data_IF_416966445170
#
_entry.id   IF_416966445170
#
_cell.length_a   1.000
_cell.length_b   1.000
_cell.length_c   1.000
_cell.angle_alpha   90.00
_cell.angle_beta   90.00
_cell.angle_gamma   90.00
#
_symmetry.space_group_name_H-M   'P 1'
#
loop_
_entity.id
_entity.type
_entity.pdbx_description
1 polymer ?
#
# COMPACT_ATOMS: atom_id res chain seq x y z
N UNK A 1 35.73 7.22 28.11
CA UNK A 1 35.47 8.59 27.39
C UNK A 1 34.80 7.87 25.97
N UNK A 2 33.36 8.24 25.39
CA UNK A 2 33.13 8.12 24.21
C UNK A 2 32.00 8.61 24.01
N UNK A 3 31.90 10.02 23.74
CA UNK A 3 30.86 11.08 23.07
C UNK A 3 30.69 10.56 21.70
N UNK A 4 29.73 9.67 21.48
CA UNK A 4 28.53 9.77 20.40
C UNK A 4 27.82 10.61 20.21
N UNK A 5 27.88 11.35 19.01
CA UNK A 5 27.39 12.68 18.30
C UNK A 5 26.07 11.63 17.85
N UNK A 6 24.80 11.83 18.80
CA UNK A 6 23.70 11.31 18.31
C UNK A 6 23.14 12.46 17.20
N UNK A 7 23.61 12.18 15.76
CA UNK A 7 23.50 12.83 14.42
C UNK A 7 21.84 12.06 14.24
N UNK A 8 21.30 13.59 13.99
CA UNK A 8 19.57 12.93 14.07
C UNK A 8 19.63 12.92 12.64
N UNK A 9 18.65 11.49 12.44
CA UNK A 9 18.22 11.24 11.25
C UNK A 9 17.12 11.71 10.50
N UNK A 10 17.61 12.71 9.44
CA UNK A 10 15.98 13.50 8.75
C UNK A 10 15.11 12.25 8.07
N UNK A 11 13.93 12.54 8.16
CA UNK A 11 12.51 11.81 7.78
C UNK A 11 12.50 12.96 7.39
N UNK A 12 11.71 12.40 6.25
CA UNK A 12 10.91 13.41 5.38
C UNK A 12 9.35 12.67 5.49
N UNK A 13 8.17 13.64 5.84
CA UNK A 13 7.36 13.56 5.47
C UNK A 13 5.99 13.58 4.36
N UNK A 14 5.56 12.69 4.00
CA UNK A 14 4.71 12.61 2.83
C UNK A 14 2.93 12.65 3.48
N UNK A 15 2.02 12.42 2.48
CA UNK A 15 1.10 12.38 2.41
C UNK A 15 0.36 11.67 1.53
N UNK A 16 -0.32 10.77 1.59
CA UNK A 16 -1.23 9.77 0.88
C UNK A 16 -2.22 10.31 0.38
N UNK A 17 -2.80 9.22 -0.53
CA UNK A 17 -3.83 9.69 -1.35
C UNK A 17 -5.17 10.05 -0.52
N UNK A 18 -5.05 9.29 1.11
CA UNK A 18 -5.95 9.81 1.94
C UNK A 18 -5.55 10.79 2.53
N UNK A 19 -5.04 11.87 2.51
CA UNK A 19 -4.70 12.70 3.83
C UNK A 19 -3.88 12.35 4.38
N UNK A 20 -3.52 10.89 4.65
CA UNK A 20 -2.25 10.92 6.15
C UNK A 20 -1.32 11.04 6.15
N UNK A 21 -0.83 10.95 7.30
CA UNK A 21 0.98 11.71 7.15
C UNK A 21 1.69 10.33 7.19
N UNK A 22 2.34 10.13 6.50
CA UNK A 22 3.47 9.01 6.73
C UNK A 22 5.07 9.05 6.50
N UNK A 23 5.63 8.57 7.19
CA UNK A 23 7.12 8.72 7.72
C UNK A 23 7.74 8.20 6.53
N UNK A 24 8.13 8.82 5.54
CA UNK A 24 8.91 8.20 4.23
C UNK A 24 10.20 8.22 4.59
N UNK A 25 11.09 7.41 4.65
CA UNK A 25 12.39 6.75 5.19
C UNK A 25 13.17 6.76 3.82
N UNK A 26 13.30 8.44 2.94
CA UNK A 26 13.85 8.76 1.87
C UNK A 26 14.77 8.60 2.04
N UNK A 27 15.99 8.02 1.25
CA UNK A 27 17.44 8.26 0.67
C UNK A 27 17.22 9.16 -0.29
N UNK A 28 17.43 10.72 0.02
CA UNK A 28 17.67 11.82 -1.44
C UNK A 28 18.75 11.23 -2.10
N UNK A 29 18.45 10.61 -3.63
CA UNK A 29 19.25 10.17 -4.58
C UNK A 29 19.05 11.68 -5.06
N UNK A 30 20.16 11.66 -5.88
CA UNK A 30 20.92 13.36 -6.50
C UNK A 30 19.74 12.44 -7.58
N UNK A 31 19.89 13.94 -8.85
CA UNK A 31 19.12 14.04 -9.94
C UNK A 31 20.08 13.17 -10.90
N UNK A 32 21.67 13.33 -10.91
CA UNK A 32 22.09 11.98 -11.47
C UNK A 32 21.81 10.44 -11.51
N UNK A 33 21.27 10.84 -10.16
CA UNK A 33 21.34 8.38 -9.57
C UNK A 33 19.94 8.16 -10.36
N UNK A 34 18.97 9.57 -10.41
CA UNK A 34 17.59 9.65 -11.08
C UNK A 34 17.70 9.33 -12.51
N UNK A 35 18.67 9.74 -13.05
CA UNK A 35 18.99 10.10 -14.32
C UNK A 35 19.74 8.67 -15.21
N UNK A 36 20.10 7.86 -14.21
CA UNK A 36 20.64 6.54 -14.44
C UNK A 36 19.52 5.81 -14.08
N UNK A 37 18.36 5.71 -13.34
CA UNK A 37 17.95 4.51 -13.26
C UNK A 37 16.50 4.29 -13.97
N UNK A 38 16.26 5.99 -14.69
CA UNK A 38 15.63 6.33 -16.04
C UNK A 38 16.28 5.88 -17.38
N UNK A 39 17.30 5.77 -17.11
CA UNK A 39 18.12 5.25 -18.55
C UNK A 39 18.04 3.46 -18.33
N UNK A 40 18.04 3.07 -17.25
CA UNK A 40 17.68 1.56 -17.34
C UNK A 40 16.88 1.07 -17.80
N UNK A 41 15.65 1.99 -17.50
CA UNK A 41 14.03 1.35 -17.66
C UNK A 41 13.62 1.87 -19.55
N UNK A 42 14.82 2.13 -19.97
CA UNK A 42 14.33 2.73 -21.35
C UNK A 42 14.79 1.92 -22.04
N UNK A 43 15.89 0.36 -21.81
CA UNK A 43 16.30 -0.66 -22.87
C UNK A 43 15.58 -1.54 -22.87
N UNK A 44 14.18 -1.56 -22.21
CA UNK A 44 13.20 -2.63 -22.17
C UNK A 44 11.66 -2.60 -23.38
N UNK A 45 11.72 -0.93 -24.00
CA UNK A 45 10.81 -0.56 -25.05
C UNK A 45 11.39 -0.01 -26.22
N UNK A 46 12.15 -1.39 -27.10
CA UNK A 46 12.28 -1.32 -27.86
C UNK A 46 12.58 -2.78 -28.93
N UNK A 47 11.38 -3.48 -28.92
CA UNK A 47 11.60 -4.76 -29.26
C UNK A 47 9.88 -5.61 -29.39
N UNK A 48 9.53 -5.21 -30.76
CA UNK A 48 8.64 -6.24 -30.44
C UNK A 48 6.81 -5.47 -30.16
N UNK A 49 6.49 -4.63 -30.84
CA UNK A 49 5.08 -4.86 -32.01
C UNK A 49 5.12 -5.05 -33.18
N UNK A 50 4.75 -6.24 -33.56
CA UNK A 50 4.28 -6.70 -34.54
C UNK A 50 3.03 -6.24 -35.43
N UNK A 51 2.69 -5.89 -36.30
CA UNK A 51 1.91 -5.62 -37.67
C UNK A 51 2.11 -5.49 -38.57
N UNK A 52 1.49 -6.58 -39.46
CA UNK A 52 1.18 -6.40 -40.86
C UNK A 52 -0.15 -6.49 -41.39
N UNK A 53 -0.98 -5.30 -41.00
CA UNK A 53 -1.99 -5.30 -41.64
C UNK A 53 -1.86 -4.58 -43.12
N UNK A 54 -2.72 -5.74 -43.95
CA UNK A 54 -2.69 -5.43 -45.13
C UNK A 54 -3.49 -4.84 -45.98
N UNK A 55 -3.25 -4.34 -47.03
CA UNK A 55 -4.36 -3.64 -47.72
C UNK A 55 -3.96 -4.07 -49.39
N UNK A 56 -5.33 -4.01 -49.67
CA UNK A 56 -6.03 -4.67 -50.89
C UNK A 56 -5.18 -4.45 -51.94
N UNK A 57 -5.22 -4.80 -53.43
CA UNK A 57 -5.85 -4.74 -54.40
C UNK A 57 -4.51 -4.39 -55.48
N UNK A 58 -4.47 -5.14 -56.22
CA UNK A 58 -3.95 -4.83 -58.15
C UNK A 58 -4.35 -5.94 -58.44
N UNK A 59 -5.67 -6.00 -59.34
CA UNK A 59 -6.15 -6.74 -60.47
C UNK A 59 -5.09 -7.37 -61.26
N UNK A 60 -5.44 -8.50 -62.08
CA UNK A 60 -5.58 -8.58 -63.41
C UNK A 60 -6.97 -8.77 -64.15
N UNK A 61 -7.54 -7.61 -64.58
CA UNK A 61 -8.96 -8.17 -65.40
C UNK A 61 -8.69 -7.98 -66.74
N UNK A 62 -9.09 -9.81 -66.96
CA UNK A 62 -10.12 -9.95 -68.17
C UNK A 62 -10.07 -8.64 -69.48
N UNK A 63 -9.64 -9.08 -70.31
CA UNK A 63 -10.08 -9.61 -71.64
C UNK A 63 -9.32 -8.52 -72.96
N UNK A 64 -9.68 -9.11 -74.26
CA UNK A 64 -10.18 -10.40 -74.64
C UNK A 64 -9.57 -10.07 -76.02
N UNK A 65 -9.07 -11.85 -76.97
CA UNK A 65 -9.44 -11.65 -78.26
C UNK A 65 -8.02 -11.38 -78.97
N UNK A 66 -6.85 -12.20 -80.03
CA UNK A 66 -7.35 -13.42 -81.12
C UNK A 66 -6.94 -14.06 -81.06
N UNK A 67 -7.29 -14.83 -81.92
CA UNK A 67 -6.47 -16.09 -83.01
C UNK A 67 -5.11 -15.16 -83.62
N UNK A 68 -4.28 -15.97 -83.99
CA UNK A 68 -4.11 -17.32 -84.05
C UNK A 68 -2.51 -17.91 -84.31
N UNK A 69 -2.49 -19.14 -83.90
CA UNK A 69 -0.76 -19.86 -84.20
C UNK A 69 -1.21 -19.81 -86.13
N UNK A 70 0.16 -19.18 -86.90
CA UNK A 70 0.47 -20.19 -88.20
C UNK A 70 1.64 -20.49 -88.37
N UNK A 71 1.63 -22.19 -88.78
CA UNK A 71 3.17 -22.86 -89.05
C UNK A 71 1.89 -23.88 -89.85
N UNK A 72 2.80 -24.69 -90.77
CA UNK A 72 4.32 -24.79 -91.66
C UNK A 72 2.64 -24.74 -93.43
N UNK A 73 3.53 -24.61 -94.18
CA UNK A 73 3.34 -24.92 -95.92
C UNK A 73 3.90 -26.86 -96.10
N UNK A 74 3.13 -27.59 -96.12
CA UNK A 74 3.49 -28.30 -97.23
C UNK A 74 2.75 -29.75 -97.51
N UNK A 75 2.25 -29.83 -98.02
CA UNK A 75 1.61 -31.25 -99.22
C UNK A 75 0.79 -32.39 -98.45
N UNK A 76 -0.17 -32.64 -99.23
CA UNK A 76 -1.09 -33.60 -99.51
C UNK A 76 -0.99 -34.91 -99.85
N UNK A 77 -1.52 -35.93 -99.66
CA UNK A 77 -3.26 -36.49 -100.03
C UNK A 77 -3.28 -37.31 -99.45
N UNK A 78 -5.06 -37.10 -99.46
CA UNK A 78 -6.28 -38.26 -99.47
C UNK A 78 -6.91 -39.41 -98.90
N UNK A 79 -7.84 -39.14 -98.84
CA UNK A 79 -9.14 -40.46 -98.86
C UNK A 79 -9.34 -41.07 -97.23
N UNK A 80 -10.56 -41.19 -97.22
CA UNK A 80 -11.68 -41.69 -96.81
C UNK A 80 -11.83 -42.82 -96.25
N UNK A 81 -13.01 -43.74 -95.20
CA UNK A 81 -13.17 -43.41 -93.83
C UNK A 81 -13.20 -45.07 -93.42
N UNK A 82 -13.57 -45.11 -91.93
CA UNK A 82 -14.43 -45.93 -91.46
C UNK A 82 -14.10 -47.13 -90.48
N UNK A 83 -12.52 -47.09 -90.34
CA UNK A 83 -11.25 -48.17 -89.58
C UNK A 83 -11.42 -47.28 -87.91
N UNK A 84 -11.43 -45.79 -88.02
CA UNK A 84 -10.47 -45.21 -86.75
C UNK A 84 -11.19 -44.47 -86.11
N UNK A 85 -13.45 -44.11 -86.07
CA UNK A 85 -13.60 -43.85 -85.16
C UNK A 85 -13.69 -44.71 -83.68
N UNK A 86 -13.80 -46.38 -83.89
CA UNK A 86 -14.01 -47.29 -83.11
C UNK A 86 -12.87 -47.47 -82.13
N UNK A 87 -11.64 -46.63 -82.89
CA UNK A 87 -10.28 -46.48 -82.66
C UNK A 87 -10.29 -45.53 -81.53
N UNK A 88 -10.83 -44.26 -81.93
CA UNK A 88 -10.54 -42.85 -81.51
C UNK A 88 -11.29 -42.91 -79.66
N UNK A 89 -12.71 -43.71 -80.06
CA UNK A 89 -13.76 -44.40 -79.10
C UNK A 89 -12.43 -45.04 -78.15
N UNK A 90 -11.96 -45.75 -78.52
CA UNK A 90 -11.38 -46.48 -77.58
C UNK A 90 -10.63 -46.26 -76.76
N UNK A 91 -9.24 -44.65 -77.55
CA UNK A 91 -8.75 -43.88 -76.69
C UNK A 91 -9.45 -43.11 -76.39
N UNK A 92 -10.34 -42.46 -76.21
CA UNK A 92 -10.96 -41.74 -75.38
C UNK A 92 -11.87 -42.03 -73.64
N UNK A 93 -12.17 -43.96 -73.96
CA UNK A 93 -12.18 -44.31 -72.69
C UNK A 93 -10.85 -44.97 -72.17
N UNK A 94 -9.82 -45.14 -72.86
CA UNK A 94 -8.70 -45.25 -72.27
C UNK A 94 -8.55 -43.67 -71.30
N UNK A 95 -8.56 -42.91 -72.04
CA UNK A 95 -8.04 -41.60 -71.28
C UNK A 95 -9.14 -41.49 -70.15
N UNK A 96 -10.14 -41.69 -70.65
CA UNK A 96 -11.31 -41.45 -69.24
C UNK A 96 -11.11 -42.51 -67.58
N UNK A 97 -10.60 -43.85 -68.13
CA UNK A 97 -10.03 -44.88 -67.26
C UNK A 97 -8.95 -44.36 -66.61
N UNK A 98 -7.54 -43.76 -67.27
CA UNK A 98 -6.27 -42.95 -66.77
C UNK A 98 -6.99 -41.62 -65.78
N UNK A 99 -7.53 -40.78 -66.35
CA UNK A 99 -8.18 -39.63 -65.81
C UNK A 99 -9.05 -40.23 -64.30
N UNK A 100 -9.78 -41.20 -64.14
CA UNK A 100 -10.48 -41.51 -62.93
C UNK A 100 -9.64 -42.13 -62.37
N UNK A 101 -8.61 -43.01 -62.44
CA UNK A 101 -7.45 -43.62 -61.62
C UNK A 101 -6.56 -42.82 -60.91
N UNK A 102 -6.00 -41.61 -61.75
CA UNK A 102 -5.50 -40.40 -61.17
C UNK A 102 -6.29 -39.71 -59.92
N UNK A 103 -7.41 -39.04 -60.72
CA UNK A 103 -8.31 -38.79 -59.38
C UNK A 103 -8.42 -39.76 -58.28
N UNK A 104 -8.55 -41.67 -58.33
CA UNK A 104 -8.87 -41.87 -57.13
C UNK A 104 -7.76 -41.84 -56.20
N UNK A 105 -6.61 -41.54 -56.54
CA UNK A 105 -4.94 -41.76 -56.51
C UNK A 105 -4.53 -40.43 -55.55
N UNK A 106 -5.19 -38.91 -55.84
CA UNK A 106 -5.41 -38.03 -55.82
C UNK A 106 -5.99 -37.61 -54.25
N UNK A 107 -7.30 -38.17 -54.39
CA UNK A 107 -8.42 -38.45 -53.14
C UNK A 107 -7.61 -39.46 -52.13
N UNK A 108 -6.96 -40.05 -52.30
CA UNK A 108 -6.63 -41.20 -51.44
C UNK A 108 -5.19 -40.48 -50.68
N UNK A 109 -4.52 -39.84 -51.57
CA UNK A 109 -3.52 -39.38 -50.79
C UNK A 109 -3.95 -37.86 -49.69
N UNK A 110 -5.04 -37.54 -50.24
CA UNK A 110 -5.67 -36.43 -49.77
C UNK A 110 -6.80 -37.10 -48.34
N UNK A 111 -6.58 -37.85 -48.76
CA UNK A 111 -7.45 -38.99 -47.09
C UNK A 111 -6.53 -38.78 -46.01
N UNK A 112 -5.38 -39.77 -46.88
CA UNK A 112 -4.03 -40.01 -45.61
C UNK A 112 -3.63 -38.48 -45.23
N UNK A 113 -3.25 -37.67 -46.08
CA UNK A 113 -2.46 -36.60 -45.51
C UNK A 113 -4.02 -35.54 -44.29
N UNK A 114 -5.02 -35.54 -44.30
CA UNK A 114 -6.11 -35.56 -43.44
C UNK A 114 -5.84 -36.37 -42.07
N UNK A 115 -6.10 -37.36 -42.54
CA UNK A 115 -5.62 -38.51 -41.15
C UNK A 115 -4.38 -38.02 -40.25
N UNK A 116 -3.20 -38.31 -41.27
CA UNK A 116 -1.98 -37.78 -40.42
C UNK A 116 -2.32 -36.43 -39.99
N UNK A 117 -2.86 -35.20 -40.37
CA UNK A 117 -3.16 -34.08 -40.17
C UNK A 117 -4.38 -34.18 -38.81
N UNK A 118 -5.00 -34.94 -38.81
CA UNK A 118 -6.01 -35.11 -37.60
C UNK A 118 -5.22 -35.61 -36.79
N UNK A 119 -4.87 -36.59 -36.62
CA UNK A 119 -3.40 -37.35 -35.87
C UNK A 119 -2.70 -36.32 -35.02
N UNK A 120 -1.65 -35.39 -35.69
CA UNK A 120 -0.71 -34.66 -35.45
C UNK A 120 -1.37 -33.45 -34.62
N UNK A 121 -2.57 -33.21 -34.84
CA UNK A 121 -3.67 -32.42 -34.51
C UNK A 121 -4.25 -32.51 -32.79
N UNK A 122 -4.37 -33.89 -32.79
CA UNK A 122 -4.99 -34.38 -31.40
C UNK A 122 -3.88 -34.82 -30.89
N UNK A 123 -2.39 -35.20 -31.10
CA UNK A 123 -1.05 -35.37 -30.57
C UNK A 123 -0.78 -34.11 -29.43
N UNK A 124 -0.78 -33.03 -30.53
CA UNK A 124 -0.22 -32.00 -30.29
C UNK A 124 -1.12 -31.08 -29.00
N UNK A 125 -3.26 -31.61 -29.15
CA UNK A 125 -3.87 -31.19 -28.45
C UNK A 125 -3.46 -31.83 -27.26
N UNK A 126 -3.34 -33.04 -26.98
CA UNK A 126 -2.61 -33.80 -25.82
C UNK A 126 -1.67 -32.91 -24.93
N UNK A 127 -0.94 -32.76 -25.75
CA UNK A 127 0.62 -32.29 -25.19
C UNK A 127 0.46 -31.13 -24.43
N UNK A 128 -0.43 -30.07 -25.38
CA UNK A 128 -0.87 -28.63 -24.56
C UNK A 128 -1.31 -29.10 -23.18
N UNK A 129 -2.09 -30.42 -23.01
CA UNK A 129 -3.01 -30.27 -22.02
C UNK A 129 -2.17 -31.28 -20.98
N UNK A 130 -1.33 -32.17 -21.36
CA UNK A 130 -0.36 -32.32 -20.57
C UNK A 130 0.47 -31.22 -19.87
N UNK A 131 1.02 -30.57 -20.38
CA UNK A 131 1.56 -29.21 -19.66
C UNK A 131 0.85 -28.29 -19.14
N UNK A 132 -0.17 -28.21 -19.18
CA UNK A 132 -1.67 -26.96 -18.95
C UNK A 132 -1.85 -27.49 -17.49
N UNK A 133 -1.88 -29.07 -17.41
CA UNK A 133 -2.22 -29.87 -16.38
C UNK A 133 -0.68 -29.70 -15.12
N UNK A 134 0.43 -29.60 -15.81
CA UNK A 134 1.79 -29.91 -15.11
C UNK A 134 1.88 -28.84 -14.48
N UNK A 135 1.88 -27.60 -15.28
CA UNK A 135 1.89 -26.13 -14.90
C UNK A 135 1.07 -26.09 -13.73
N UNK A 136 -0.41 -26.04 -13.88
CA UNK A 136 -1.25 -25.81 -12.66
C UNK A 136 -0.46 -26.89 -11.72
N UNK A 137 -0.32 -27.96 -11.54
CA UNK A 137 0.38 -28.83 -10.18
C UNK A 137 1.43 -27.82 -9.51
N UNK A 138 2.43 -27.49 -10.44
CA UNK A 138 3.66 -26.48 -10.11
C UNK A 138 3.17 -25.47 -9.16
N UNK A 139 2.28 -25.02 -9.87
CA UNK A 139 1.80 -23.18 -9.25
C UNK A 139 0.57 -23.76 -8.15
N UNK A 140 0.22 -24.86 -8.19
CA UNK A 140 -0.59 -25.14 -6.51
C UNK A 140 0.18 -25.96 -5.44
N UNK A 141 1.62 -26.12 -5.91
CA UNK A 141 2.76 -26.35 -5.13
C UNK A 141 3.40 -25.43 -4.44
N UNK A 142 3.51 -24.54 -5.66
CA UNK A 142 4.14 -23.35 -5.09
C UNK A 142 3.34 -22.55 -4.44
N UNK A 143 2.38 -22.47 -4.04
CA UNK A 143 1.49 -21.32 -3.67
C UNK A 143 0.68 -21.88 -2.07
N UNK A 144 0.88 -23.87 -1.68
CA UNK A 144 0.69 -24.30 -0.67
C UNK A 144 2.49 -23.79 -0.02
N UNK A 145 3.52 -24.52 -1.04
CA UNK A 145 4.67 -23.70 0.33
C UNK A 145 4.48 -22.18 0.38
N UNK A 146 3.95 -20.93 -0.27
CA UNK A 146 4.14 -20.01 0.10
C UNK A 146 3.15 -19.70 1.73
N UNK A 147 1.81 -20.10 1.43
CA UNK A 147 0.91 -20.36 2.32
C UNK A 147 1.79 -20.78 3.43
N UNK A 148 2.25 -22.00 3.71
CA UNK A 148 3.15 -22.54 4.83
C UNK A 148 3.99 -21.38 5.46
N UNK A 149 4.57 -20.76 4.39
CA UNK A 149 5.94 -19.54 4.50
C UNK A 149 5.18 -18.65 5.52
N UNK A 150 4.18 -17.65 4.57
CA UNK A 150 3.24 -16.65 5.98
C UNK A 150 2.69 -17.59 6.83
N UNK A 151 2.11 -18.67 6.91
CA UNK A 151 1.61 -19.15 8.18
C UNK A 151 3.13 -19.33 9.75
N UNK A 152 3.87 -19.36 9.09
CA UNK A 152 4.92 -19.62 9.95
C UNK A 152 5.77 -17.96 10.20
N UNK A 153 4.95 -17.10 9.09
CA UNK A 153 5.59 -15.88 9.52
C UNK A 153 4.56 -15.32 10.37
N UNK A 154 3.10 -15.42 10.28
CA UNK A 154 2.09 -15.30 11.05
C UNK A 154 2.45 -15.22 12.57
N UNK A 155 2.68 -16.93 13.06
CA UNK A 155 2.91 -17.18 14.22
C UNK A 155 3.80 -16.48 14.69
N UNK A 156 5.14 -16.02 14.27
CA UNK A 156 6.37 -15.46 14.65
C UNK A 156 5.80 -13.72 15.18
N UNK A 157 4.95 -13.45 14.37
CA UNK A 157 4.60 -11.97 14.76
C UNK A 157 3.39 -11.95 15.96
N UNK A 158 2.77 -13.06 15.96
CA UNK A 158 1.67 -13.23 17.14
C UNK A 158 2.79 -13.53 18.11
N UNK A 159 3.48 -14.21 18.38
CA UNK A 159 4.34 -14.19 19.01
C UNK A 159 4.96 -12.76 19.93
N UNK A 160 5.62 -12.11 18.92
CA UNK A 160 6.22 -11.19 18.97
C UNK A 160 5.25 -9.98 19.22
N UNK A 161 3.97 -9.71 18.71
CA UNK A 161 3.04 -9.16 19.71
C UNK A 161 2.60 -9.43 20.91
N UNK A 162 2.50 -10.63 21.32
CA UNK A 162 1.80 -11.11 22.60
C UNK A 162 2.73 -10.80 23.66
N UNK A 163 4.38 -10.83 23.10
CA UNK A 163 5.67 -10.08 23.88
C UNK A 163 5.44 -8.37 24.50
N UNK A 164 5.36 -7.82 23.21
CA UNK A 164 5.29 -6.22 23.52
C UNK A 164 3.98 -6.38 23.96
N UNK A 165 2.83 -7.04 24.01
CA UNK A 165 1.64 -6.38 24.81
C UNK A 165 2.05 -6.82 26.26
N UNK A 166 2.14 -7.76 26.57
CA UNK A 166 2.96 -7.95 27.93
C UNK A 166 3.95 -6.77 28.62
N UNK A 167 4.71 -6.45 27.62
CA UNK A 167 5.30 -5.76 27.92
C UNK A 167 4.60 -4.47 28.58
N UNK A 168 4.05 -4.00 27.79
CA UNK A 168 3.22 -2.54 27.59
C UNK A 168 2.14 -3.01 28.67
N UNK A 169 1.88 -4.03 29.49
CA UNK A 169 0.59 -4.10 29.95
C UNK A 169 1.19 -4.02 31.55
N UNK A 170 2.31 -4.51 32.05
CA UNK A 170 3.48 -4.45 32.89
C UNK A 170 3.72 -3.60 33.58
N UNK A 171 4.26 -2.52 31.88
CA UNK A 171 4.58 -0.54 32.21
C UNK A 171 3.32 0.29 32.53
N UNK A 172 2.51 -0.46 32.21
CA UNK A 172 0.96 0.70 32.44
C UNK A 172 0.66 0.11 34.53
N UNK A 173 0.67 -1.39 34.34
CA UNK A 173 0.52 -1.17 35.60
C UNK A 173 1.17 -0.88 36.97
N UNK A 174 2.90 -0.76 36.71
CA UNK A 174 3.76 0.17 37.29
C UNK A 174 3.31 1.12 37.51
N UNK A 175 3.07 1.76 35.97
CA UNK A 175 2.74 3.29 36.20
C UNK A 175 1.65 3.65 36.75
N UNK A 176 0.66 2.99 36.89
CA UNK A 176 -0.41 3.06 37.81
C UNK A 176 -0.26 2.78 39.03
N UNK A 177 0.51 2.20 39.88
CA UNK A 177 0.95 1.68 40.50
C UNK A 177 2.03 2.91 41.49
N UNK A 178 2.51 3.40 40.82
CA UNK A 178 3.63 4.40 40.95
C UNK A 178 2.75 5.74 40.93
N UNK A 179 1.74 5.89 40.18
CA UNK A 179 1.00 7.23 40.41
C UNK A 179 -0.34 7.28 41.65
N UNK A 180 -1.12 5.68 41.99
CA UNK A 180 -1.42 5.27 43.29
C UNK A 180 -0.89 6.07 44.68
N UNK A 181 0.46 5.58 44.27
CA UNK A 181 1.58 6.09 45.75
C UNK A 181 1.51 6.86 45.74
N UNK A 182 2.29 7.92 44.60
CA UNK A 182 2.40 9.25 44.65
C UNK A 182 1.27 10.07 45.16
N UNK A 183 0.06 9.57 44.52
CA UNK A 183 -1.35 10.21 45.35
C UNK A 183 -1.62 9.87 46.74
N UNK A 184 -1.11 9.11 47.23
CA UNK A 184 -1.38 9.02 48.30
C UNK A 184 -0.05 10.01 49.56
N UNK A 185 0.69 9.66 49.21
CA UNK A 185 2.10 10.03 49.27
C UNK A 185 1.78 12.11 49.75
N UNK A 186 1.33 12.43 48.62
CA UNK A 186 0.77 14.01 48.37
C UNK A 186 -0.65 14.27 49.51
N UNK A 187 -0.69 13.29 49.50
CA UNK A 187 -2.55 13.50 50.54
C UNK A 187 -2.11 13.28 51.43
N UNK A 188 -1.13 12.60 52.03
CA UNK A 188 -0.34 12.13 53.15
C UNK A 188 -0.16 13.48 54.04
N UNK A 189 1.42 13.86 52.96
CA UNK A 189 1.80 14.77 53.30
C UNK A 189 1.20 16.09 53.50
N UNK A 190 0.75 16.40 52.47
CA UNK A 190 -1.17 17.64 53.09
C UNK A 190 -1.93 17.22 54.29
N UNK A 191 -1.94 16.38 54.36
CA UNK A 191 -2.69 16.22 55.68
C UNK A 191 -1.86 16.12 57.04
N UNK A 192 -0.98 15.97 56.88
CA UNK A 192 0.42 15.95 57.92
C UNK A 192 1.01 17.09 58.30
N UNK A 193 0.98 18.27 56.92
CA UNK A 193 1.21 19.45 57.14
C UNK A 193 0.09 20.47 57.56
N UNK A 194 -1.44 20.20 57.12
CA UNK A 194 -2.09 20.78 57.66
C UNK A 194 -2.16 20.48 59.34
N UNK A 195 -2.27 19.35 59.72
CA UNK A 195 -1.55 18.87 60.97
C UNK A 195 -1.14 19.57 61.70
N UNK A 196 0.06 20.16 61.69
CA UNK A 196 1.27 20.80 61.97
C UNK A 196 1.39 22.00 61.83
N UNK A 197 0.69 22.31 60.67
CA UNK A 197 0.46 23.91 60.69
C UNK A 197 -0.65 24.58 61.66
N UNK A 198 -0.17 25.87 62.14
CA UNK A 198 -1.31 26.20 63.30
C UNK A 198 -1.75 27.13 62.31
N UNK A 199 -3.40 26.82 62.60
CA UNK A 199 -4.04 28.03 62.18
C UNK A 199 -3.66 29.35 62.71
N UNK A 200 -3.59 30.09 61.42
CA UNK A 200 -3.76 30.86 61.75
C UNK A 200 -5.02 31.96 62.18
N UNK A 201 -5.13 32.65 63.20
CA UNK A 201 -6.39 33.39 63.61
C UNK A 201 -6.53 34.31 62.97
N UNK A 202 -7.91 34.15 62.31
CA UNK A 202 -8.63 35.55 60.95
C UNK A 202 -9.09 36.40 62.57
N UNK A 203 -9.01 35.74 63.12
CA UNK A 203 -10.40 36.71 64.07
C UNK A 203 -9.59 38.25 64.31
N UNK A 204 -10.28 39.22 64.42
CA UNK A 204 -9.78 40.40 64.36
C UNK A 204 -9.25 40.79 65.94
N UNK A 205 -7.75 41.17 66.14
CA UNK A 205 -6.95 41.48 67.24
C UNK A 205 -7.90 42.78 68.02
N UNK A 206 -7.99 42.66 69.29
CA UNK A 206 -8.57 44.12 69.83
C UNK A 206 -9.82 44.33 69.82
N UNK A 207 -10.42 43.49 69.09
CA UNK A 207 -12.07 43.72 68.70
C UNK A 207 -12.83 44.88 69.76
N UNK A 208 -12.53 44.89 71.21
CA UNK A 208 -13.91 44.78 72.21
C UNK A 208 -12.85 46.56 72.29
N UNK A 209 -11.54 46.47 72.21
CA UNK A 209 -10.37 48.00 72.73
C UNK A 209 -11.17 49.26 71.29
N UNK A 210 -10.92 48.03 69.98
CA UNK A 210 -11.73 49.26 68.99
C UNK A 210 -12.72 49.63 69.16
N UNK A 211 -13.61 48.82 69.25
CA UNK A 211 -14.94 49.19 69.66
C UNK A 211 -15.17 49.97 70.36
N UNK A 212 -14.64 50.35 71.53
CA UNK A 212 -14.48 51.26 72.91
C UNK A 212 -13.98 52.28 72.48
N UNK A 213 -12.27 52.66 71.62
CA UNK A 213 -12.39 53.84 71.25
C UNK A 213 -13.02 54.44 70.03
N UNK A 214 -13.51 53.48 69.25
CA UNK A 214 -14.46 54.01 68.09
C UNK A 214 -15.60 54.67 68.82
N UNK A 215 -16.68 54.48 69.64
CA UNK A 215 -17.75 54.91 70.91
C UNK A 215 -16.88 55.98 71.14
N UNK A 216 -15.62 56.30 72.38
CA UNK A 216 -15.20 57.26 72.68
C UNK A 216 -15.20 58.50 72.05
N UNK A 217 -14.66 58.64 70.56
CA UNK A 217 -14.78 59.45 69.80
C UNK A 217 -16.01 59.74 69.04
N UNK A 218 -16.97 58.79 69.29
CA UNK A 218 -18.17 59.08 68.44
C UNK A 218 -18.76 60.67 69.99
N UNK A 219 -18.71 59.63 70.80
CA UNK A 219 -19.08 60.69 72.27
C UNK A 219 -18.15 62.15 72.62
N UNK A 220 -17.22 61.97 72.10
CA UNK A 220 -16.26 63.08 72.14
C UNK A 220 -15.69 63.83 70.87
N UNK A 221 -16.79 64.71 70.18
CA UNK A 221 -16.33 64.85 68.84
C UNK A 221 -15.28 65.86 68.93
N UNK A 222 -15.43 66.94 69.66
CA UNK A 222 -14.92 68.51 69.57
C UNK A 222 -13.46 68.03 70.68
N UNK A 223 -13.55 67.04 71.42
CA UNK A 223 -12.87 66.68 72.84
C UNK A 223 -12.37 65.39 72.76
N UNK A 224 -11.62 64.89 71.60
CA UNK A 224 -10.88 63.55 71.54
C UNK A 224 -9.66 63.78 72.12
N UNK A 225 -8.99 64.24 72.69
CA UNK A 225 -8.41 63.86 73.91
C UNK A 225 -8.18 63.40 75.20
N UNK A 226 -9.69 63.04 75.36
CA UNK A 226 -10.19 62.33 76.65
C UNK A 226 -10.56 61.25 76.23
N UNK A 227 -10.62 60.91 74.67
CA UNK A 227 -10.00 59.04 74.58
C UNK A 227 -8.62 59.23 74.09
N UNK A 228 -7.43 59.79 74.76
CA UNK A 228 -6.27 59.41 74.27
C UNK A 228 -5.71 58.47 75.39
N UNK A 229 -5.72 58.08 76.44
CA UNK A 229 -5.77 56.74 77.30
C UNK A 229 -5.98 55.55 76.42
N UNK A 230 -7.38 55.63 76.23
CA UNK A 230 -7.49 54.29 75.86
C UNK A 230 -7.47 53.98 74.06
N UNK A 231 -6.34 55.10 73.39
CA UNK A 231 -5.91 54.89 72.41
C UNK A 231 -4.39 54.53 71.90
N UNK A 232 -3.89 54.67 73.49
CA UNK A 232 -2.47 53.98 73.78
C UNK A 232 -3.11 52.46 74.18
N UNK A 233 -3.91 51.91 74.91
CA UNK A 233 -4.17 51.11 75.22
C UNK A 233 -4.50 50.08 74.15
N UNK A 234 -5.51 50.64 73.28
CA UNK A 234 -5.80 49.82 72.17
C UNK A 234 -4.18 49.54 71.24
N UNK A 235 -3.77 50.77 71.31
CA UNK A 235 -2.08 50.52 70.34
C UNK A 235 -1.31 49.61 71.20
N UNK A 236 -0.94 49.48 72.23
CA UNK A 236 -0.38 48.53 73.23
C UNK A 236 -0.69 46.98 72.90
N UNK A 237 -2.20 46.57 73.19
CA UNK A 237 -2.89 45.61 72.43
C UNK A 237 -2.10 45.27 71.09
N UNK A 238 -2.45 46.38 69.88
CA UNK A 238 -2.33 45.39 68.74
C UNK A 238 -0.58 45.51 68.71
N UNK A 239 0.44 46.21 69.12
CA UNK A 239 1.26 46.11 69.49
C UNK A 239 1.96 44.64 69.90
N UNK A 240 1.75 44.32 71.01
CA UNK A 240 1.59 43.39 72.06
C UNK A 240 0.85 42.03 70.89
N UNK A 241 -0.12 42.29 70.12
CA UNK A 241 -0.49 41.30 69.47
C UNK A 241 0.37 40.76 68.08
N UNK A 242 0.79 42.11 67.75
CA UNK A 242 2.18 41.40 66.42
C UNK A 242 3.50 40.97 67.10
N UNK A 243 3.67 41.50 68.49
CA UNK A 243 5.01 40.64 68.89
C UNK A 243 4.71 38.76 69.06
N UNK A 244 3.51 38.26 69.37
CA UNK A 244 3.01 37.15 69.82
C UNK A 244 2.37 36.49 68.32
N UNK A 245 2.22 37.30 67.30
CA UNK A 245 1.51 36.22 66.00
C UNK A 245 2.82 35.81 65.35
N UNK A 246 2.87 34.64 65.42
CA UNK A 246 4.30 34.07 64.06
C UNK A 246 3.96 34.85 62.67
N UNK A 247 4.56 35.43 62.62
CA UNK A 247 4.55 36.24 60.90
C UNK A 247 4.64 34.62 60.11
N UNK A 248 3.65 34.36 58.98
CA UNK A 248 3.78 33.72 58.24
C UNK A 248 4.44 34.19 57.21
N UNK A 249 6.21 33.72 57.05
CA UNK A 249 6.85 34.32 56.19
C UNK A 249 6.22 33.13 55.27
N UNK A 250 5.60 33.81 54.24
CA UNK A 250 5.07 33.20 53.04
C UNK A 250 6.60 33.02 52.00
#
# INVERSE_FOLDING_TARGET
>A
MGLGESTTRKVSYGVDEEDRVRILRGVKLSEDVLQRMRGVANISQSSLSSGPQGDKGSSPGSSSASQSRQKPESRAPSSKPASTAKEDQRRFERQQAILKEELAKITQREKELADEKTKASIQERQHARQESEKTKQLLAEEMEVRALQLQKKDLQLKALEAFYQEQLAQLEKKNLERYAESKEQFHQAASKTEANIRSCSTAPVCSGLQAQILSCYRDNRDQTLKCSDLAKEYLQCINAARKSLPVSRG
#
